data_IF_177323130153
#
_entry.id   IF_177323130153
#
_cell.length_a   1.000
_cell.length_b   1.000
_cell.length_c   1.000
_cell.angle_alpha   90.00
_cell.angle_beta   90.00
_cell.angle_gamma   90.00
#
_symmetry.space_group_name_H-M   'P 1'
#
loop_
_entity.id
_entity.type
_entity.pdbx_description
1 polymer ?
#
# COMPACT_ATOMS: atom_id res chain seq x y z
N UNK A 1 -1.72 6.36 -6.12
CA UNK A 1 -0.73 5.11 -4.83
C UNK A 1 -0.68 5.96 -3.29
N UNK A 2 -0.59 7.06 -2.87
CA UNK A 2 -1.20 7.80 -1.51
C UNK A 2 -2.48 7.32 -0.90
N UNK A 3 -3.55 7.90 -2.02
CA UNK A 3 -5.11 7.50 -1.35
C UNK A 3 -5.19 6.47 -1.06
N UNK A 4 -4.49 5.35 -1.86
CA UNK A 4 -4.22 3.78 -1.44
C UNK A 4 -3.93 3.45 -0.20
N UNK A 5 -2.67 3.87 0.19
CA UNK A 5 -1.83 4.06 1.59
C UNK A 5 -2.81 4.32 2.68
N UNK A 6 -3.24 5.55 2.37
CA UNK A 6 -4.25 6.28 3.40
C UNK A 6 -5.58 5.25 3.67
N UNK A 7 -5.81 4.65 2.63
CA UNK A 7 -6.80 3.34 2.80
C UNK A 7 -6.64 2.86 3.88
N UNK A 8 -5.23 1.94 3.01
CA UNK A 8 -4.89 0.97 3.86
C UNK A 8 -4.47 1.05 5.84
N UNK A 9 -4.21 2.43 5.90
CA UNK A 9 -3.41 2.71 7.03
C UNK A 9 -4.75 3.04 7.73
N UNK A 10 -5.75 3.63 7.77
CA UNK A 10 -7.17 3.46 7.97
C UNK A 10 -7.86 2.02 8.21
N UNK A 11 -7.92 1.08 7.31
CA UNK A 11 -8.31 0.09 7.81
C UNK A 11 -6.91 -1.08 8.69
N UNK A 12 -5.92 -0.78 8.68
CA UNK A 12 -4.77 -0.84 9.64
C UNK A 12 -4.90 -0.42 10.90
N UNK A 13 -5.34 0.70 10.97
CA UNK A 13 -5.72 1.45 11.97
C UNK A 13 -3.97 2.17 12.88
N UNK A 14 -3.28 2.05 11.73
CA UNK A 14 -2.01 3.20 12.12
C UNK A 14 -1.11 2.94 10.45
N UNK A 15 0.21 3.68 11.08
CA UNK A 15 1.22 3.75 9.89
C UNK A 15 2.08 2.88 10.21
N UNK A 16 2.92 1.53 9.22
CA UNK A 16 3.81 1.20 9.52
C UNK A 16 4.93 1.70 9.53
N UNK A 17 5.98 1.50 10.42
CA UNK A 17 7.31 2.49 10.05
C UNK A 17 8.28 2.67 8.90
N UNK A 18 7.99 0.95 8.06
CA UNK A 18 8.81 1.05 6.85
C UNK A 18 7.61 0.28 6.04
N UNK A 19 7.83 1.07 4.96
CA UNK A 19 6.98 0.42 3.77
C UNK A 19 8.04 -0.05 2.19
N UNK A 20 8.24 -1.13 1.74
CA UNK A 20 9.09 -1.66 0.60
C UNK A 20 7.93 -1.33 -0.49
N UNK A 21 8.72 -0.69 -1.09
CA UNK A 21 8.19 -0.38 -2.84
C UNK A 21 8.97 -1.43 -3.93
N UNK A 22 8.32 -1.09 -4.97
CA UNK A 22 8.94 -1.44 -6.32
C UNK A 22 9.12 -0.23 -6.97
N UNK A 23 10.12 -0.64 -7.88
CA UNK A 23 11.61 0.29 -8.46
C UNK A 23 10.42 1.42 -9.72
N UNK A 24 9.36 1.54 -9.22
CA UNK A 24 8.23 2.35 -9.79
C UNK A 24 8.64 4.21 -9.95
N UNK A 25 8.49 4.64 -10.86
CA UNK A 25 8.48 6.23 -11.29
C UNK A 25 7.76 7.25 -10.37
N UNK A 26 6.71 6.56 -9.62
CA UNK A 26 6.04 7.03 -8.86
C UNK A 26 6.71 7.09 -7.28
N UNK A 27 7.58 6.86 -7.20
CA UNK A 27 8.36 6.31 -6.04
C UNK A 27 10.24 7.13 -6.11
N UNK A 28 10.71 5.94 -7.16
CA UNK A 28 11.99 6.15 -7.66
C UNK A 28 12.45 6.58 -8.90
N UNK A 29 12.75 7.64 -9.33
CA UNK A 29 13.18 8.42 -10.81
C UNK A 29 14.24 7.71 -11.40
N UNK A 30 15.53 7.72 -10.68
CA UNK A 30 16.32 6.72 -10.88
C UNK A 30 17.07 5.57 -9.69
N UNK A 31 16.40 4.56 -9.62
CA UNK A 31 17.65 3.44 -8.93
C UNK A 31 19.22 3.24 -9.40
N UNK A 32 20.10 3.45 -8.53
CA UNK A 32 21.55 2.89 -8.34
C UNK A 32 21.03 2.04 -7.32
N UNK A 33 22.57 1.24 -7.33
CA UNK A 33 22.87 -0.25 -6.55
C UNK A 33 22.41 -0.11 -4.70
N UNK A 34 23.12 1.13 -4.38
CA UNK A 34 22.55 1.64 -3.00
C UNK A 34 20.67 2.11 -3.13
N UNK A 35 20.38 2.16 -2.24
CA UNK A 35 19.22 3.02 -1.96
C UNK A 35 19.51 4.26 -1.64
N UNK A 36 20.64 4.79 -0.75
CA UNK A 36 20.82 6.38 -0.51
C UNK A 36 21.13 6.74 -1.63
N UNK A 37 21.91 6.00 -2.57
CA UNK A 37 22.18 6.61 -3.94
C UNK A 37 21.24 7.15 -5.12
N UNK A 38 20.00 6.10 -4.57
CA UNK A 38 18.93 6.31 -5.55
C UNK A 38 18.34 7.60 -5.56
N UNK A 39 17.47 8.32 -7.16
CA UNK A 39 17.19 9.70 -6.86
C UNK A 39 15.68 9.17 -6.76
N UNK A 40 14.98 9.48 -5.83
CA UNK A 40 13.60 9.41 -5.28
C UNK A 40 12.70 10.36 -5.82
N UNK A 41 11.60 10.64 -5.78
CA UNK A 41 10.25 10.87 -6.19
C UNK A 41 10.72 12.39 -5.03
N UNK A 42 10.28 13.48 -4.97
CA UNK A 42 10.30 13.97 -3.62
C UNK A 42 9.53 14.95 -3.48
N UNK A 43 8.14 14.69 -4.16
CA UNK A 43 7.03 14.69 -3.78
C UNK A 43 6.09 13.37 -2.95
N UNK A 44 7.39 12.16 -3.22
CA UNK A 44 6.93 10.84 -2.67
C UNK A 44 7.32 10.82 -1.49
N UNK A 45 8.69 11.73 -1.14
CA UNK A 45 9.49 11.49 -0.13
C UNK A 45 8.93 12.60 0.86
N UNK A 46 8.36 13.61 0.33
CA UNK A 46 7.57 14.78 1.54
C UNK A 46 6.58 13.85 1.90
N UNK A 47 5.40 12.91 1.32
CA UNK A 47 4.72 12.40 1.79
C UNK A 47 5.12 11.16 3.15
N UNK A 48 6.04 10.37 2.74
CA UNK A 48 7.13 9.31 3.79
C UNK A 48 6.91 10.23 4.89
N UNK A 49 7.73 11.94 4.80
CA UNK A 49 7.98 12.37 6.13
C UNK A 49 7.15 12.96 6.23
N UNK A 50 6.04 13.64 6.07
CA UNK A 50 4.37 13.76 6.61
C UNK A 50 4.00 12.79 7.39
N UNK A 51 4.02 11.58 6.85
CA UNK A 51 3.07 10.31 7.41
C UNK A 51 3.87 9.82 8.84
N UNK A 52 5.34 9.73 8.37
CA UNK A 52 6.74 9.13 9.39
C UNK A 52 7.01 7.92 9.36
N UNK A 53 6.47 7.47 7.54
CA UNK A 53 7.02 5.76 7.05
C UNK A 53 8.78 6.25 6.91
N UNK A 54 9.23 5.45 6.54
CA UNK A 54 10.40 5.38 5.65
C UNK A 54 10.37 4.23 4.67
N UNK A 55 10.99 4.92 3.36
CA UNK A 55 10.61 4.27 1.79
C UNK A 55 11.27 3.33 1.96
N UNK A 56 11.70 1.78 1.53
CA UNK A 56 12.09 0.73 1.22
C UNK A 56 12.21 0.65 -0.21
N UNK A 57 13.23 0.30 -0.89
CA UNK A 57 13.16 -0.18 -2.63
C UNK A 57 13.71 -1.71 -2.73
N UNK A 58 12.79 -2.68 -3.06
CA UNK A 58 13.33 -4.08 -3.78
C UNK A 58 14.26 -3.82 -4.34
N UNK A 59 15.71 -4.77 -4.16
CA UNK A 59 16.61 -4.61 -4.84
C UNK A 59 16.14 -5.22 -6.10
N UNK A 60 16.91 -4.52 -6.90
CA UNK A 60 16.98 -5.28 -8.65
C UNK A 60 17.45 -6.22 -8.90
N UNK A 61 16.67 -7.33 -9.77
CA UNK A 61 17.26 -8.71 -9.68
C UNK A 61 16.78 -9.96 -8.68
N UNK A 62 16.42 -9.52 -7.78
CA UNK A 62 15.78 -10.29 -6.56
C UNK A 62 14.31 -10.29 -6.67
N UNK A 63 14.12 -11.36 -7.77
CA UNK A 63 12.52 -11.71 -7.28
C UNK A 63 12.35 -12.58 -6.00
N UNK A 64 12.95 -13.14 -5.48
CA UNK A 64 12.32 -13.63 -3.93
C UNK A 64 11.79 -12.75 -2.96
N UNK A 65 11.94 -11.04 -3.11
CA UNK A 65 11.23 -11.10 -2.36
C UNK A 65 10.04 -10.27 -2.32
N UNK A 66 9.74 -10.35 -3.81
CA UNK A 66 8.44 -10.23 -4.15
C UNK A 66 6.99 -11.72 -4.15
N UNK A 67 7.67 -12.68 -3.33
CA UNK A 67 7.00 -13.71 -3.35
C UNK A 67 5.68 -13.67 -2.44
N UNK A 68 5.59 -13.06 -1.39
CA UNK A 68 4.78 -12.79 -0.58
C UNK A 68 4.01 -12.17 -0.70
N UNK A 69 4.26 -10.86 -1.24
CA UNK A 69 3.27 -9.57 -2.19
C UNK A 69 2.31 -10.82 -3.14
N UNK A 70 3.27 -11.65 -4.10
CA UNK A 70 2.37 -12.29 -5.57
C UNK A 70 1.66 -13.31 -4.44
N UNK A 71 1.94 -13.95 -3.62
CA UNK A 71 1.31 -15.09 -2.87
C UNK A 71 -0.23 -14.34 -3.06
N UNK A 72 -0.34 -13.31 -1.81
CA UNK A 72 -1.48 -12.16 -1.35
C UNK A 72 -2.24 -11.92 -2.27
N UNK A 73 -2.09 -11.66 -3.51
CA UNK A 73 -2.79 -11.35 -4.79
C UNK A 73 -2.91 -12.75 -5.59
N UNK A 74 -2.36 -13.80 -5.46
CA UNK A 74 -2.87 -14.90 -5.58
C UNK A 74 -4.37 -15.65 -4.95
N UNK A 75 -3.70 -15.14 -3.81
CA UNK A 75 -4.95 -15.61 -2.78
C UNK A 75 -6.44 -14.96 -2.96
N UNK A 76 -5.80 -13.17 -2.68
CA UNK A 76 -7.35 -12.60 -3.15
C UNK A 76 -8.05 -12.53 -4.53
N UNK A 77 -7.20 -13.28 -5.63
CA UNK A 77 -8.13 -13.69 -6.94
C UNK A 77 -8.33 -14.95 -6.83
N UNK A 78 -8.12 -15.92 -6.20
CA UNK A 78 -8.30 -17.38 -6.17
C UNK A 78 -9.60 -17.48 -5.07
N UNK A 79 -10.04 -16.83 -4.43
CA UNK A 79 -10.95 -16.52 -3.20
C UNK A 79 -11.95 -15.44 -3.10
N UNK A 80 -11.60 -14.63 -3.60
CA UNK A 80 -12.22 -13.38 -3.21
C UNK A 80 -12.95 -13.07 -4.71
N UNK A 81 -12.27 -12.94 -5.95
CA UNK A 81 -12.90 -12.79 -6.98
C UNK A 81 -13.48 -13.83 -8.17
N UNK A 82 -12.64 -14.86 -7.57
CA UNK A 82 -13.17 -16.45 -8.11
C UNK A 82 -14.68 -16.68 -7.88
N UNK A 83 -15.68 -16.60 -8.37
CA UNK A 83 -16.87 -17.15 -8.60
C UNK A 83 -18.16 -16.07 -7.36
N UNK A 84 -17.84 -14.95 -7.69
CA UNK A 84 -17.85 -13.65 -7.23
C UNK A 84 -18.61 -12.99 -8.35
N UNK A 85 -19.81 -12.24 -8.12
CA UNK A 85 -20.35 -11.72 -8.71
C UNK A 85 -20.05 -10.26 -8.46
N UNK A 86 -20.32 -9.03 -9.21
CA UNK A 86 -19.90 -7.76 -8.44
C UNK A 86 -21.72 -7.04 -9.46
N UNK A 87 -22.21 -5.90 -8.52
CA UNK A 87 -23.06 -5.03 -9.40
C UNK A 87 -22.34 -3.97 -9.64
N UNK A 88 -22.02 -3.60 -9.12
CA UNK A 88 -20.95 -1.87 -8.88
C UNK A 88 -19.85 -2.12 -7.94
N UNK A 89 -18.66 -0.98 -8.19
CA UNK A 89 -17.67 -0.69 -7.29
C UNK A 89 -18.27 -0.64 -5.74
N UNK A 90 -18.86 0.28 -5.57
CA UNK A 90 -19.43 -0.07 -4.02
C UNK A 90 -19.72 -1.11 -3.73
N UNK A 91 -20.84 -2.07 -4.49
CA UNK A 91 -20.85 -3.85 -3.73
C UNK A 91 -19.47 -4.10 -4.18
N UNK A 92 -18.53 -4.17 -4.81
CA UNK A 92 -17.38 -4.92 -4.73
C UNK A 92 -16.33 -4.34 -3.36
N UNK A 93 -16.38 -3.00 -2.76
CA UNK A 93 -15.63 -2.80 -1.65
C UNK A 93 -16.64 -3.45 -0.72
N UNK A 94 -18.17 -3.21 -0.46
CA UNK A 94 -18.66 -4.19 0.52
C UNK A 94 -18.14 -5.25 1.09
N UNK A 95 -18.38 -6.48 -0.22
CA UNK A 95 -18.47 -7.45 -0.15
C UNK A 95 -16.75 -7.73 0.11
N UNK A 96 -15.91 -7.27 -0.22
CA UNK A 96 -14.57 -6.93 -0.33
C UNK A 96 -14.06 -6.75 1.29
N UNK A 97 -14.63 -5.83 2.24
CA UNK A 97 -14.51 -5.85 3.33
C UNK A 97 -15.37 -7.01 4.49
N UNK A 98 -16.30 -7.32 3.74
CA UNK A 98 -16.82 -8.41 4.48
C UNK A 98 -15.83 -9.99 4.27
N UNK A 99 -15.67 -10.15 3.28
CA UNK A 99 -14.83 -11.34 3.25
C UNK A 99 -13.08 -10.88 3.79
N UNK A 100 -12.85 -9.63 3.82
CA UNK A 100 -11.39 -9.30 4.46
C UNK A 100 -11.76 -9.94 5.96
N UNK A 101 -12.81 -9.65 6.55
CA UNK A 101 -12.97 -10.05 8.20
C UNK A 101 -13.10 -11.85 8.45
N UNK A 102 -13.55 -11.98 7.20
CA UNK A 102 -13.44 -13.89 7.24
C UNK A 102 -11.92 -14.19 6.93
N UNK A 103 -11.30 -13.45 6.08
CA UNK A 103 -9.72 -14.07 5.68
C UNK A 103 -9.11 -13.78 6.99
N UNK A 104 -9.23 -12.99 7.53
CA UNK A 104 -7.99 -12.03 8.88
C UNK A 104 -8.47 -13.00 9.74
N UNK A 105 -9.37 -13.32 10.11
CA UNK A 105 -10.08 -14.16 10.99
C UNK A 105 -9.31 -15.67 11.53
N UNK A 106 -8.76 -15.60 10.00
CA UNK A 106 -8.27 -17.75 9.93
C UNK A 106 -6.87 -17.79 10.02
N UNK A 107 -6.18 -18.89 10.60
CA UNK A 107 -5.12 -19.38 11.19
C UNK A 107 -4.21 -19.34 9.57
N UNK A 108 -3.41 -18.51 9.85
CA UNK A 108 -2.34 -18.40 8.60
C UNK A 108 -1.29 -20.20 9.19
N UNK A 109 -1.20 -20.61 7.70
CA UNK A 109 -0.42 -21.66 7.42
C UNK A 109 1.02 -21.68 8.04
N UNK A 110 1.52 -20.00 7.25
CA UNK A 110 2.94 -20.35 7.83
C UNK A 110 3.45 -19.43 9.16
N UNK A 111 2.53 -18.87 9.29
CA UNK A 111 3.20 -18.24 11.22
C UNK A 111 2.34 -19.26 11.40
N UNK A 112 1.33 -19.71 11.75
CA UNK A 112 0.39 -20.48 12.75
C UNK A 112 -0.80 -19.23 13.58
N UNK A 113 -0.22 -18.30 12.96
CA UNK A 113 -1.36 -16.97 13.70
C UNK A 113 -2.25 -16.03 13.21
N UNK A 114 -3.26 -16.04 13.96
CA UNK A 114 -4.41 -15.13 13.02
C UNK A 114 -4.29 -13.71 12.93
N UNK A 115 -4.27 -13.39 11.53
CA UNK A 115 -3.71 -12.13 10.95
C UNK A 115 -3.69 -11.07 11.59
N UNK A 116 -6.01 -10.56 11.86
CA UNK A 116 -6.27 -10.06 12.61
C UNK A 116 -6.00 -9.84 14.60
N UNK A 117 -4.93 -11.11 14.83
CA UNK A 117 -4.69 -11.04 16.08
C UNK A 117 -3.21 -10.01 16.08
N UNK A 118 -2.49 -11.12 15.59
CA UNK A 118 -0.30 -10.86 15.20
C UNK A 118 -0.85 -9.37 14.88
N UNK A 119 -1.74 -8.47 13.82
CA UNK A 119 -1.86 -7.26 13.99
C UNK A 119 -2.31 -6.25 14.87
N UNK A 120 -2.53 -6.67 16.25
CA UNK A 120 -2.94 -6.02 17.62
C UNK A 120 -1.31 -5.51 18.29
N UNK A 121 -0.53 -6.99 18.23
CA UNK A 121 0.75 -6.97 18.49
C UNK A 121 2.14 -6.17 17.68
N UNK A 122 1.61 -5.45 16.68
CA UNK A 122 2.30 -4.87 15.41
C UNK A 122 2.57 -3.39 16.33
N UNK A 123 3.36 -2.53 16.00
CA UNK A 123 3.78 -1.36 16.68
C UNK A 123 3.55 -0.28 15.27
N UNK A 124 2.32 0.05 15.61
CA UNK A 124 2.45 1.29 14.48
C UNK A 124 1.94 2.44 15.02
N UNK A 125 2.46 3.64 13.67
CA UNK A 125 2.74 5.24 14.03
C UNK A 125 1.21 5.38 14.21
N UNK A 126 0.36 6.40 15.06
CA UNK A 126 -1.13 6.57 15.31
C UNK A 126 -1.34 7.51 14.19
N UNK A 127 -2.38 7.23 13.72
CA UNK A 127 -2.80 8.20 12.30
C UNK A 127 -3.96 9.09 13.25
N UNK A 128 -3.73 9.09 14.39
CA UNK A 128 -5.09 10.74 14.71
C UNK A 128 -4.49 11.62 14.90
N UNK A 129 -3.07 11.81 15.26
CA UNK A 129 -2.09 13.31 14.98
C UNK A 129 -2.28 14.25 13.78
N UNK A 130 -2.35 13.08 12.90
CA UNK A 130 -2.00 13.97 11.40
C UNK A 130 -2.66 14.25 10.74
N UNK A 131 -3.23 15.34 10.04
CA UNK A 131 -4.24 15.75 9.13
C UNK A 131 -4.12 15.13 7.67
N UNK A 132 -5.09 15.15 7.68
CA UNK A 132 -4.82 14.33 5.79
C UNK A 132 -4.61 15.59 4.65
N UNK A 133 -3.48 14.86 4.13
CA UNK A 133 -2.44 15.42 3.04
C UNK A 133 -3.57 15.53 1.86
N UNK A 134 -3.58 17.10 2.20
CA UNK A 134 -4.14 17.81 0.91
C UNK A 134 -3.68 17.96 -0.28
N UNK A 135 -3.88 17.38 -1.39
CA UNK A 135 -3.06 17.48 -2.60
C UNK A 135 -4.07 18.16 -3.63
N UNK A 136 -3.40 19.49 -3.95
CA UNK A 136 -4.14 19.76 -5.37
C UNK A 136 -3.81 19.30 -6.71
N UNK A 137 -4.38 18.91 -7.81
CA UNK A 137 -3.85 17.96 -9.39
C UNK A 137 -4.37 19.38 -9.62
N UNK A 138 -2.93 20.44 -10.06
CA UNK A 138 -3.07 20.80 -10.95
C UNK A 138 -2.44 20.31 -12.44
N UNK A 139 -3.37 21.18 -13.50
CA UNK A 139 -3.25 20.63 -14.91
C UNK A 139 -2.85 22.00 -15.78
N UNK A 140 -1.49 22.20 -16.28
CA UNK A 140 -1.41 23.47 -17.15
C UNK A 140 -1.48 23.19 -18.24
N UNK A 141 -2.46 23.31 -18.44
CA UNK A 141 -2.78 23.79 -20.56
C UNK A 141 -2.70 25.24 -20.84
N UNK A 142 -2.03 24.47 -22.58
CA UNK A 142 -1.45 26.02 -22.89
C UNK A 142 -2.79 26.37 -23.74
N UNK A 143 -3.67 27.43 -23.14
CA UNK A 143 -4.38 28.03 -24.29
C UNK A 143 -3.98 28.84 -25.46
N UNK A 144 -4.62 28.83 -27.02
CA UNK A 144 -3.76 29.43 -27.91
C UNK A 144 -5.06 31.07 -27.80
N UNK A 145 -3.95 31.58 -27.86
CA UNK A 145 -4.80 33.33 -27.97
C UNK A 145 -5.63 32.79 -29.54
N UNK A 146 -6.66 33.74 -29.59
CA UNK A 146 -7.08 33.85 -30.99
C UNK A 146 -6.11 34.83 -31.38
#
# INVERSE_FOLDING_TARGET
LIKLHLNAFRYTGGIPSEILYDNMKQVVLERRIKASESRFNEAFMQISEYYGFTVRLCYPYRPQTKGKVERNIGYLRGNFFNGSTFESLQDTNVQCGTWLVVANGRTNATTGKIPAEALKDEILISMNSIPEFSYSISETRKISRE
#
